data_IF_940511274401
#
_entry.id   IF_940511274401
#
_cell.length_a   1.000
_cell.length_b   1.000
_cell.length_c   1.000
_cell.angle_alpha   90.00
_cell.angle_beta   90.00
_cell.angle_gamma   90.00
#
_symmetry.space_group_name_H-M   'P 1'
#
loop_
_entity.id
_entity.type
_entity.pdbx_description
1 polymer ?
#
# COMPACT_ATOMS: atom_id res chain seq x y z
N UNK A 1 11.71 13.13 38.08
CA UNK A 1 10.88 12.85 36.85
C UNK A 1 11.77 13.79 35.34
N UNK A 2 12.63 12.67 34.77
CA UNK A 2 13.42 13.63 33.70
C UNK A 2 12.55 13.94 32.89
N UNK A 3 12.58 15.53 32.24
CA UNK A 3 12.10 16.10 31.26
C UNK A 3 12.06 15.51 29.83
N UNK A 4 10.84 14.95 29.23
CA UNK A 4 10.75 14.59 27.87
C UNK A 4 11.05 15.61 26.95
N UNK A 5 12.64 15.27 25.84
CA UNK A 5 13.04 15.97 25.47
C UNK A 5 12.20 16.09 24.05
N UNK A 6 12.37 17.84 23.61
CA UNK A 6 11.26 18.23 22.77
C UNK A 6 11.06 17.63 21.63
N UNK A 7 10.00 16.68 20.84
CA UNK A 7 9.16 16.53 19.70
C UNK A 7 10.02 17.09 18.44
N UNK A 8 11.45 17.02 18.11
CA UNK A 8 11.51 18.06 16.93
C UNK A 8 10.14 17.94 15.54
N UNK A 9 9.80 18.87 15.21
CA UNK A 9 8.97 18.63 14.66
C UNK A 9 9.33 19.26 13.10
N UNK A 10 10.29 17.94 12.54
CA UNK A 10 10.54 18.25 11.36
C UNK A 10 9.39 18.24 10.37
N UNK A 11 9.31 19.23 9.60
CA UNK A 11 8.15 19.23 8.65
C UNK A 11 8.12 17.75 7.55
N UNK A 12 7.18 16.70 7.10
CA UNK A 12 7.13 15.80 7.08
C UNK A 12 7.16 16.28 5.30
N UNK A 13 8.26 16.45 4.99
CA UNK A 13 8.68 16.00 3.16
C UNK A 13 7.44 16.57 2.29
N UNK A 14 6.65 17.06 1.25
CA UNK A 14 5.51 17.39 0.81
C UNK A 14 5.84 17.40 -0.52
N UNK A 15 5.12 16.48 -1.67
CA UNK A 15 4.52 16.81 -3.28
C UNK A 15 5.43 18.50 -3.40
N UNK A 16 4.44 19.34 -2.69
CA UNK A 16 4.81 20.32 -3.07
C UNK A 16 5.80 21.49 -2.74
N UNK A 17 6.36 21.32 -1.79
CA UNK A 17 7.64 21.87 -0.87
C UNK A 17 8.98 21.90 -2.04
N UNK A 18 8.61 20.87 -3.27
CA UNK A 18 9.80 21.04 -3.96
C UNK A 18 9.70 22.16 -5.49
N UNK A 19 10.37 22.25 -5.64
CA UNK A 19 11.02 22.97 -6.81
C UNK A 19 10.18 22.92 -8.08
N UNK A 20 10.02 23.86 -9.06
CA UNK A 20 9.09 22.85 -10.31
C UNK A 20 9.95 22.52 -10.77
N UNK A 21 11.13 22.36 -11.04
CA UNK A 21 11.88 21.62 -11.88
C UNK A 21 12.20 20.11 -11.47
N UNK A 22 11.91 20.14 -9.83
CA UNK A 22 11.64 18.88 -9.53
C UNK A 22 10.30 18.16 -9.51
N UNK A 23 9.30 18.85 -9.92
CA UNK A 23 8.18 18.57 -10.41
C UNK A 23 7.93 18.15 -11.90
N UNK A 24 9.11 18.54 -12.68
CA UNK A 24 9.03 18.24 -13.98
C UNK A 24 9.61 17.35 -14.53
N UNK A 25 11.05 16.84 -13.70
CA UNK A 25 11.48 15.60 -13.74
C UNK A 25 10.67 14.85 -12.99
N UNK A 26 10.06 14.63 -11.97
CA UNK A 26 9.04 13.65 -11.44
C UNK A 26 8.46 13.25 -12.68
N UNK A 27 7.81 14.07 -13.01
CA UNK A 27 6.74 13.67 -13.91
C UNK A 27 7.32 13.33 -15.71
N UNK A 28 8.49 13.54 -15.76
CA UNK A 28 9.12 12.58 -16.73
C UNK A 28 8.96 11.17 -16.73
N UNK A 29 9.50 10.90 -15.50
CA UNK A 29 9.42 9.01 -15.44
C UNK A 29 8.01 8.40 -15.16
N UNK A 30 6.86 9.40 -14.98
CA UNK A 30 6.17 8.72 -15.02
C UNK A 30 5.28 7.96 -16.17
N UNK A 31 4.41 7.13 -16.30
CA UNK A 31 4.07 6.50 -16.81
C UNK A 31 2.31 7.36 -17.66
N UNK A 32 1.81 7.10 -18.99
CA UNK A 32 0.80 8.36 -19.18
C UNK A 32 -0.42 7.89 -17.95
N UNK A 33 -1.00 7.52 -17.52
CA UNK A 33 -1.92 6.82 -16.57
C UNK A 33 -1.51 7.44 -15.30
N UNK A 34 -0.38 7.70 -14.89
CA UNK A 34 0.15 8.42 -13.65
C UNK A 34 0.22 9.54 -13.57
N UNK A 35 0.45 10.17 -14.90
CA UNK A 35 0.79 11.44 -15.42
C UNK A 35 -0.20 12.00 -15.41
N UNK A 36 -1.44 11.09 -16.37
CA UNK A 36 -2.70 12.09 -16.37
C UNK A 36 -2.89 12.07 -14.97
N UNK A 37 -2.61 11.35 -13.87
CA UNK A 37 -3.80 11.05 -12.69
C UNK A 37 -2.51 12.96 -11.52
N UNK A 38 -1.87 12.46 -12.04
CA UNK A 38 -0.60 13.86 -11.48
C UNK A 38 -1.20 15.12 -11.97
N UNK A 39 -1.29 15.70 -13.41
CA UNK A 39 -1.91 16.49 -13.92
C UNK A 39 -3.91 16.44 -13.82
N UNK A 40 -4.25 15.83 -13.05
CA UNK A 40 -5.80 16.25 -12.33
C UNK A 40 -5.89 16.29 -11.24
N UNK A 41 -4.72 16.45 -10.31
CA UNK A 41 -4.50 16.61 -8.98
C UNK A 41 -4.82 18.00 -8.18
N UNK A 42 -3.93 18.98 -9.19
CA UNK A 42 -3.87 20.32 -8.95
C UNK A 42 -3.61 21.09 -9.90
N UNK A 43 -4.09 22.63 -10.00
CA UNK A 43 -3.99 23.52 -10.87
C UNK A 43 -2.54 23.69 -11.50
N UNK A 44 -1.33 24.01 -10.29
CA UNK A 44 -0.14 23.75 -11.08
C UNK A 44 0.62 22.48 -11.84
N UNK A 45 -0.01 21.37 -11.58
CA UNK A 45 -0.02 20.00 -12.66
C UNK A 45 -0.52 20.28 -13.72
N UNK A 46 -1.41 20.61 -13.63
CA UNK A 46 -2.45 20.73 -14.81
C UNK A 46 -1.72 21.65 -15.86
N UNK A 47 -0.91 22.67 -15.57
CA UNK A 47 0.12 23.41 -16.83
C UNK A 47 1.10 22.39 -16.59
N UNK A 48 1.70 22.38 -15.97
CA UNK A 48 3.42 21.90 -16.24
C UNK A 48 3.53 20.42 -16.31
N UNK A 49 2.45 19.10 -16.35
CA UNK A 49 2.42 17.87 -16.74
C UNK A 49 2.48 17.61 -17.89
N UNK A 50 3.70 16.74 -19.07
CA UNK A 50 2.95 16.31 -20.19
C UNK A 50 2.06 14.89 -20.34
N UNK A 51 1.07 14.92 -20.98
CA UNK A 51 0.13 13.98 -21.36
C UNK A 51 0.21 14.08 -22.82
N UNK A 52 1.32 13.98 -23.39
CA UNK A 52 1.01 13.97 -25.26
C UNK A 52 0.77 13.01 -25.69
N UNK A 53 1.19 12.64 -27.18
CA UNK A 53 1.49 11.57 -27.76
C UNK A 53 2.14 10.70 -27.63
N UNK A 54 3.39 10.83 -27.19
CA UNK A 54 4.49 10.07 -27.27
C UNK A 54 4.48 9.19 -26.05
N UNK A 55 3.86 9.54 -24.61
CA UNK A 55 4.07 9.01 -23.50
C UNK A 55 2.78 8.39 -23.51
N UNK A 56 1.59 8.47 -24.58
CA UNK A 56 0.34 7.85 -24.66
C UNK A 56 0.69 6.46 -25.88
N UNK A 57 1.51 6.39 -26.30
CA UNK A 57 2.10 5.70 -27.63
C UNK A 57 3.12 4.41 -26.64
N UNK A 58 4.04 5.15 -26.06
CA UNK A 58 4.86 4.63 -25.16
C UNK A 58 4.51 3.64 -24.16
N UNK A 59 3.44 3.95 -23.32
CA UNK A 59 2.38 3.51 -22.57
C UNK A 59 1.66 1.88 -23.41
N UNK A 60 0.64 2.11 -24.42
CA UNK A 60 0.70 1.37 -25.41
C UNK A 60 1.38 0.08 -25.88
N UNK A 61 2.63 0.46 -26.10
CA UNK A 61 3.71 -0.09 -26.40
C UNK A 61 4.13 -1.17 -25.47
N UNK A 62 4.14 -0.41 -24.22
CA UNK A 62 4.66 -1.23 -22.90
C UNK A 62 3.69 -2.03 -22.37
N UNK A 63 2.68 -1.85 -22.86
CA UNK A 63 1.52 -2.90 -22.53
C UNK A 63 1.42 -4.10 -23.60
N UNK A 64 1.47 -3.89 -24.77
CA UNK A 64 1.50 -4.65 -25.60
C UNK A 64 2.53 -5.86 -25.43
N UNK A 65 3.68 -5.39 -25.19
CA UNK A 65 5.10 -6.03 -24.68
C UNK A 65 4.93 -6.83 -23.30
N UNK A 66 4.27 -6.93 -22.87
CA UNK A 66 3.52 -7.49 -21.57
C UNK A 66 2.92 -7.92 -21.76
N UNK A 67 2.22 -8.21 -22.70
CA UNK A 67 0.85 -9.31 -23.16
C UNK A 67 -0.33 -9.03 -22.55
N UNK A 68 -0.52 -7.44 -21.99
CA UNK A 68 -1.80 -7.16 -21.56
C UNK A 68 -2.66 -7.01 -22.39
N UNK A 69 -4.15 -6.24 -22.29
CA UNK A 69 -4.80 -6.18 -23.03
C UNK A 69 -4.87 -4.95 -23.75
N UNK A 70 -4.58 -5.11 -25.05
CA UNK A 70 -4.51 -3.91 -26.32
C UNK A 70 -5.69 -3.52 -26.77
N UNK A 71 -6.41 -1.68 -26.81
CA UNK A 71 -6.69 -1.15 -27.46
C UNK A 71 -6.57 -1.15 -28.87
N UNK A 72 -6.47 -2.45 -29.86
CA UNK A 72 -6.78 -2.32 -31.14
C UNK A 72 -7.89 -1.67 -32.01
N UNK A 73 -8.56 -0.63 -31.14
CA UNK A 73 -9.74 0.20 -32.35
C UNK A 73 -8.89 1.16 -32.21
N UNK A 74 -9.78 2.12 -33.25
CA UNK A 74 -9.15 3.88 -33.14
C UNK A 74 -9.06 4.48 -31.94
N UNK A 75 -7.91 4.61 -31.05
CA UNK A 75 -7.96 5.72 -30.44
C UNK A 75 -7.30 6.84 -31.03
N UNK A 76 -8.15 8.03 -30.61
CA UNK A 76 -7.35 9.42 -31.03
C UNK A 76 -6.40 9.81 -30.02
N UNK A 77 -5.57 10.34 -30.46
CA UNK A 77 -4.37 10.80 -29.61
C UNK A 77 -4.22 12.17 -29.57
N UNK A 78 -5.15 13.10 -30.29
CA UNK A 78 -5.28 14.34 -30.31
C UNK A 78 -5.28 14.82 -28.44
N UNK A 79 -6.34 14.61 -27.79
CA UNK A 79 -6.64 15.11 -26.77
C UNK A 79 -6.28 13.78 -25.38
N UNK A 80 -6.93 14.19 -24.12
CA UNK A 80 -6.85 13.11 -23.29
C UNK A 80 -7.92 12.57 -23.20
N UNK A 81 -9.23 13.29 -23.47
CA UNK A 81 -10.61 13.15 -23.29
C UNK A 81 -10.85 11.87 -24.26
N UNK A 82 -10.48 12.52 -25.76
CA UNK A 82 -10.59 12.20 -26.73
C UNK A 82 -9.69 10.07 -26.83
N UNK A 83 -8.65 10.60 -26.44
CA UNK A 83 -7.90 9.12 -26.10
C UNK A 83 -8.63 8.14 -24.77
N UNK A 84 -8.80 9.11 -23.64
CA UNK A 84 -9.25 8.23 -22.61
C UNK A 84 -11.19 7.38 -23.21
N UNK A 85 -11.34 6.79 -24.07
CA UNK A 85 -12.40 6.29 -24.54
C UNK A 85 -13.05 5.14 -23.02
N UNK A 86 -13.91 4.69 -22.92
CA UNK A 86 -14.98 3.61 -22.23
C UNK A 86 -14.13 2.41 -22.14
N UNK A 87 -13.19 1.91 -23.08
CA UNK A 87 -12.22 0.98 -23.02
C UNK A 87 -11.35 0.90 -22.44
N UNK A 88 -10.20 2.30 -22.57
CA UNK A 88 -8.94 3.16 -22.00
C UNK A 88 -9.26 2.87 -20.26
N UNK A 89 -10.72 3.60 -20.08
CA UNK A 89 -10.86 3.52 -19.05
C UNK A 89 -11.30 2.51 -18.02
N UNK A 90 -11.74 1.54 -18.71
CA UNK A 90 -11.57 0.27 -17.99
C UNK A 90 -10.52 -0.45 -17.84
N UNK A 91 -9.90 -0.35 -18.90
CA UNK A 91 -8.20 -0.91 -18.59
C UNK A 91 -7.56 -0.04 -17.13
N UNK A 92 -7.47 1.72 -17.46
CA UNK A 92 -6.82 2.00 -16.40
C UNK A 92 -7.62 1.67 -14.92
N UNK A 93 -8.67 1.57 -14.67
CA UNK A 93 -9.26 1.11 -13.37
C UNK A 93 -9.21 -0.01 -12.87
N UNK A 94 -8.46 -1.21 -13.82
CA UNK A 94 -8.16 -2.20 -13.75
C UNK A 94 -6.90 -1.99 -13.50
N UNK A 95 -6.16 -1.59 -14.05
CA UNK A 95 -4.37 -1.16 -13.31
C UNK A 95 -4.43 -0.67 -11.89
N UNK A 96 -5.36 0.35 -11.34
CA UNK A 96 -5.67 0.68 -10.35
C UNK A 96 -6.24 0.20 -9.24
N UNK A 97 -6.84 -1.31 -9.62
CA UNK A 97 -6.88 -2.20 -8.86
C UNK A 97 -6.38 -3.34 -8.92
N UNK A 98 -5.28 -2.80 -9.41
CA UNK A 98 -3.91 -4.05 -9.60
C UNK A 98 -4.42 -5.17 -9.81
N UNK A 99 -5.47 -5.43 -10.86
CA UNK A 99 -6.25 -6.71 -11.23
C UNK A 99 -5.38 -7.29 -12.47
N UNK A 100 -4.43 -6.86 -12.94
CA UNK A 100 -3.65 -6.93 -14.31
C UNK A 100 -2.57 -7.61 -13.70
N UNK A 101 -1.99 -7.77 -12.46
CA UNK A 101 -0.93 -8.13 -11.68
C UNK A 101 -0.51 -9.29 -11.69
N UNK A 102 0.39 -10.31 -11.97
CA UNK A 102 0.79 -11.83 -11.67
C UNK A 102 0.58 -12.03 -10.38
N UNK A 103 0.03 -13.00 -10.40
CA UNK A 103 0.26 -13.81 -8.76
C UNK A 103 1.26 -14.60 -8.18
N UNK A 104 2.45 -13.44 -8.51
CA UNK A 104 3.62 -14.03 -8.03
C UNK A 104 4.58 -12.89 -7.15
N UNK A 105 5.57 -13.41 -6.20
CA UNK A 105 6.33 -12.42 -5.44
C UNK A 105 6.96 -11.09 -6.29
N UNK A 106 7.08 -10.14 -5.76
CA UNK A 106 7.33 -8.71 -6.76
C UNK A 106 6.67 -8.59 -7.93
N UNK A 107 5.17 -9.03 -8.15
CA UNK A 107 4.90 -9.62 -9.33
C UNK A 107 4.03 -7.90 -9.77
N UNK A 108 4.10 -7.01 -8.80
CA UNK A 108 3.05 -5.59 -9.28
C UNK A 108 3.50 -5.18 -10.20
N UNK A 109 2.90 -4.25 -11.04
CA UNK A 109 2.71 -4.05 -12.35
C UNK A 109 3.17 -2.53 -12.42
N UNK A 110 2.26 -1.88 -11.48
CA UNK A 110 2.25 -0.76 -10.36
C UNK A 110 3.15 -0.32 -9.74
N UNK A 111 3.87 -0.78 -9.25
CA UNK A 111 4.97 -0.54 -7.88
C UNK A 111 6.15 -1.85 -8.65
N UNK A 112 7.22 -1.42 -9.04
CA UNK A 112 7.74 -1.87 -9.26
C UNK A 112 8.56 -2.39 -7.72
N UNK A 113 9.06 -4.15 -7.97
CA UNK A 113 9.68 -4.68 -6.67
C UNK A 113 8.11 -5.15 -5.73
N UNK A 114 7.14 -4.62 -5.51
CA UNK A 114 6.17 -4.91 -4.60
C UNK A 114 5.28 -5.80 -4.58
N UNK A 115 4.45 -6.75 -4.02
CA UNK A 115 3.65 -7.47 -4.27
C UNK A 115 1.95 -7.30 -3.42
N UNK A 116 1.44 -7.21 -4.79
CA UNK A 116 0.21 -6.24 -4.69
C UNK A 116 -0.94 -7.63 -3.53
N UNK A 117 -0.74 -8.54 -3.62
CA UNK A 117 -1.36 -9.75 -2.84
C UNK A 117 -1.03 -9.98 -1.65
N UNK A 118 -1.87 -9.99 -0.47
CA UNK A 118 -1.90 -9.89 0.84
C UNK A 118 -1.33 -11.19 1.07
N UNK A 119 -2.27 -12.34 0.43
CA UNK A 119 -1.78 -13.82 0.37
C UNK A 119 -0.37 -14.61 0.26
N UNK A 120 0.25 -13.70 -0.50
CA UNK A 120 2.00 -13.94 -1.08
C UNK A 120 2.47 -13.18 -0.57
N UNK A 121 2.20 -12.35 1.18
CA UNK A 121 3.24 -12.01 1.91
C UNK A 121 3.58 -12.72 2.97
N UNK A 122 4.73 -13.51 3.25
CA UNK A 122 4.79 -14.08 4.31
C UNK A 122 4.62 -14.05 5.80
N UNK A 123 4.52 -14.54 6.53
CA UNK A 123 3.57 -14.34 8.00
C UNK A 123 4.38 -13.16 8.70
N UNK A 124 5.61 -13.89 8.45
CA UNK A 124 6.34 -13.17 9.39
C UNK A 124 6.78 -11.79 8.62
N UNK A 125 6.54 -11.13 7.72
CA UNK A 125 6.43 -10.05 6.71
C UNK A 125 5.25 -9.25 6.99
N UNK A 126 4.35 -9.75 7.80
CA UNK A 126 2.72 -9.51 8.01
C UNK A 126 3.05 -8.58 9.62
N UNK A 127 3.98 -7.56 9.50
CA UNK A 127 4.71 -6.77 10.74
C UNK A 127 3.70 -6.10 11.62
N UNK A 128 2.31 -6.48 12.00
CA UNK A 128 1.11 -6.01 12.45
C UNK A 128 0.28 -6.87 13.07
N UNK A 129 0.07 -8.12 13.02
CA UNK A 129 -0.67 -9.05 13.70
C UNK A 129 -0.37 -9.50 14.66
N UNK A 130 0.87 -9.85 14.73
CA UNK A 130 1.38 -10.79 15.46
C UNK A 130 1.75 -10.77 16.76
N UNK A 131 1.93 -9.81 17.45
CA UNK A 131 2.00 -8.97 18.59
C UNK A 131 0.42 -9.18 19.48
N UNK A 132 -0.36 -8.99 18.83
CA UNK A 132 -1.70 -9.08 19.08
C UNK A 132 -2.02 -10.81 19.87
N UNK A 133 -1.78 -11.58 19.18
CA UNK A 133 -2.01 -13.26 19.14
C UNK A 133 -0.73 -13.32 20.33
N UNK A 134 0.08 -13.19 20.56
CA UNK A 134 0.70 -13.33 21.87
C UNK A 134 0.17 -12.65 22.58
N UNK A 135 0.27 -11.70 22.82
CA UNK A 135 -0.75 -10.96 23.76
C UNK A 135 -1.98 -11.76 24.52
N UNK A 136 -3.02 -11.80 23.09
CA UNK A 136 -3.85 -12.93 24.07
C UNK A 136 -3.80 -14.04 24.47
N UNK A 137 -2.73 -15.04 23.59
CA UNK A 137 -2.33 -16.29 24.32
C UNK A 137 -1.48 -16.09 25.97
N UNK A 138 -1.16 -15.35 25.96
CA UNK A 138 -0.33 -14.80 27.05
C UNK A 138 -1.23 -14.55 28.55
N UNK A 139 -2.66 -14.15 28.12
CA UNK A 139 -3.84 -13.75 29.09
C UNK A 139 -4.32 -14.55 29.95
N UNK A 140 -4.59 -15.87 29.06
CA UNK A 140 -5.57 -17.06 29.26
C UNK A 140 -4.65 -18.04 30.22
N UNK A 141 -3.32 -18.30 29.87
CA UNK A 141 -2.13 -19.01 30.81
C UNK A 141 -2.44 -18.04 32.30
N UNK A 142 -1.92 -16.81 32.39
CA UNK A 142 -2.06 -16.36 33.62
C UNK A 142 -3.19 -16.48 33.85
N UNK A 143 -4.51 -16.64 33.78
CA UNK A 143 -6.18 -16.65 34.51
C UNK A 143 -6.16 -17.94 35.22
N UNK A 144 -5.55 -19.10 33.68
CA UNK A 144 -5.31 -20.79 34.61
C UNK A 144 -4.68 -20.49 35.49
N UNK A 145 -3.02 -20.12 35.69
CA UNK A 145 -2.04 -20.15 36.78
C UNK A 145 -2.92 -19.87 38.02
N UNK A 146 -3.73 -18.36 37.77
CA UNK A 146 -3.76 -17.66 39.47
C UNK A 146 -4.84 -18.86 39.49
N UNK A 147 -5.85 -19.36 39.01
CA UNK A 147 -6.97 -20.13 39.68
C UNK A 147 -6.08 -21.79 40.10
N UNK A 148 -5.40 -22.07 39.88
CA UNK A 148 -4.47 -23.03 40.32
C UNK A 148 -3.79 -22.87 41.40
N UNK A 149 -3.15 -21.51 41.66
CA UNK A 149 -2.70 -20.78 42.73
C UNK A 149 -3.82 -20.93 44.01
N UNK A 150 -4.85 -20.61 43.79
CA UNK A 150 -5.96 -19.68 44.59
C UNK A 150 -6.82 -21.66 45.16
N UNK A 151 -7.00 -22.32 44.27
CA UNK A 151 -7.34 -23.85 44.98
C UNK A 151 -6.46 -24.49 45.60
N UNK A 152 -5.10 -24.15 45.30
CA UNK A 152 -3.80 -24.74 45.73
C UNK A 152 -3.97 -24.24 47.29
N UNK A 153 -4.12 -22.79 46.99
CA UNK A 153 -4.29 -22.49 48.35
C UNK A 153 -5.07 -22.85 49.65
N UNK A 154 -6.51 -22.74 48.86
CA UNK A 154 -7.63 -23.17 49.62
C UNK A 154 -7.71 -24.50 49.92
N UNK A 155 -7.47 -25.15 49.25
CA UNK A 155 -6.42 -26.98 49.98
C UNK A 155 -5.55 -26.78 51.28
N UNK A 156 -4.75 -26.16 50.86
CA UNK A 156 -3.98 -26.13 52.05
C UNK A 156 -4.56 -25.42 53.37
N UNK A 157 -4.70 -24.28 53.08
CA UNK A 157 -5.67 -23.97 54.26
C UNK A 157 -6.65 -24.96 55.14
N UNK A 158 -7.22 -25.15 53.80
CA UNK A 158 -9.01 -26.25 55.07
C UNK A 158 -8.31 -27.69 55.83
N UNK A 159 -6.85 -27.95 54.72
CA UNK A 159 -5.90 -28.99 55.42
C UNK A 159 -5.69 -29.17 56.33
N UNK A 160 -4.87 -27.85 56.83
CA UNK A 160 -4.88 -26.77 57.88
C UNK A 160 -5.81 -26.96 59.42
N UNK A 161 -6.96 -26.61 58.73
CA UNK A 161 -7.66 -26.14 59.84
C UNK A 161 -8.77 -27.50 60.34
N UNK A 162 -8.52 -28.88 59.40
CA UNK A 162 -9.18 -29.99 58.94
C UNK A 162 -8.12 -31.02 60.51
N UNK A 163 -6.57 -30.55 60.26
CA UNK A 163 -5.88 -31.18 61.15
C UNK A 163 -5.26 -30.62 62.37
N UNK A 164 -6.04 -29.52 62.68
CA UNK A 164 -5.51 -29.20 64.14
C UNK A 164 -6.79 -29.18 64.90
#
# INVERSE_FOLDING_TARGET
MNPIPPKDHHPKPNLMNLPTELHLHISSYLPYPDALALKHTSPHFYSAVYTGVHLKVDWLVERFERKLDCPMEKCSFRTDEAFCNPRIRRIMERRRRHLECPRKTSGCLVIDGTTCQVDLVPVWLKRGGQVGVVVALGQEVLIHGAIFLVVWWLWYLVSRFLLS
#
